data_IF_862246927689
#
_entry.id   IF_862246927689
#
_cell.length_a   1.000
_cell.length_b   1.000
_cell.length_c   1.000
_cell.angle_alpha   90.00
_cell.angle_beta   90.00
_cell.angle_gamma   90.00
#
_symmetry.space_group_name_H-M   'P 1'
#
loop_
_entity.id
_entity.type
_entity.pdbx_description
1 polymer ?
#
# COMPACT_ATOMS: atom_id res chain seq x y z
N UNK A 1 -11.57 13.76 5.84
CA UNK A 1 -9.87 13.84 5.20
C UNK A 1 -9.79 15.07 5.37
N UNK A 2 -8.78 15.77 5.72
CA UNK A 2 -8.68 16.98 5.61
C UNK A 2 -7.68 17.02 4.51
N UNK A 3 -7.63 17.84 3.51
CA UNK A 3 -6.90 18.54 2.40
C UNK A 3 -5.61 17.91 2.88
N UNK A 4 -5.13 18.42 3.51
CA UNK A 4 -3.22 17.69 4.41
C UNK A 4 -3.08 16.22 4.60
N UNK A 5 -4.26 15.54 4.89
CA UNK A 5 -3.97 13.99 5.26
C UNK A 5 -4.27 13.13 3.77
N UNK A 6 -5.03 14.18 2.60
CA UNK A 6 -5.68 13.70 1.53
C UNK A 6 -4.11 14.07 0.63
N UNK A 7 -3.38 14.72 0.76
CA UNK A 7 -2.10 15.02 0.01
C UNK A 7 -1.08 13.87 0.59
N UNK A 8 -0.99 13.45 1.59
CA UNK A 8 0.10 12.88 2.60
C UNK A 8 -0.57 11.37 2.17
N UNK A 9 -1.47 10.85 2.12
CA UNK A 9 -1.67 9.50 1.92
C UNK A 9 -1.79 8.79 0.16
N UNK A 10 -1.90 10.19 -0.60
CA UNK A 10 -1.75 10.12 -2.06
C UNK A 10 -0.08 9.71 -2.22
N UNK A 11 0.53 10.63 -1.30
CA UNK A 11 2.32 10.48 -2.16
C UNK A 11 2.46 9.06 -1.19
N UNK A 12 1.98 8.82 -0.19
CA UNK A 12 2.11 7.48 0.76
C UNK A 12 1.82 6.77 -0.83
N UNK A 13 0.65 6.14 -0.90
CA UNK A 13 0.02 5.32 -2.16
C UNK A 13 0.77 5.32 -3.01
N UNK A 14 1.47 6.11 -3.74
CA UNK A 14 2.07 6.28 -4.90
C UNK A 14 3.48 5.81 -5.03
N UNK A 15 4.39 5.82 -3.74
CA UNK A 15 5.54 5.19 -3.30
C UNK A 15 4.85 3.63 -3.21
N UNK A 16 3.98 3.29 -2.65
CA UNK A 16 3.84 1.75 -2.20
C UNK A 16 3.42 1.28 -3.36
N UNK A 17 3.00 1.78 -4.71
CA UNK A 17 2.42 1.41 -6.01
C UNK A 17 3.86 1.20 -6.94
N UNK A 18 4.74 2.29 -6.62
CA UNK A 18 5.79 2.13 -7.46
C UNK A 18 6.76 1.06 -6.68
N UNK A 19 6.54 0.80 -5.70
CA UNK A 19 7.49 -0.15 -5.01
C UNK A 19 7.32 -1.29 -5.62
N UNK A 20 5.57 -1.87 -5.65
CA UNK A 20 5.05 -2.83 -5.96
C UNK A 20 5.14 -3.50 -7.10
N UNK A 21 5.41 -2.60 -8.29
CA UNK A 21 5.04 -2.63 -9.65
C UNK A 21 6.76 -2.62 -9.82
N UNK A 22 7.79 -2.12 -9.01
CA UNK A 22 9.06 -2.15 -9.21
C UNK A 22 9.76 -3.80 -8.78
N UNK A 23 9.01 -4.67 -7.68
CA UNK A 23 9.08 -5.78 -7.34
C UNK A 23 8.16 -6.94 -8.24
N UNK A 24 7.87 -6.58 -9.67
CA UNK A 24 6.68 -7.13 -10.39
C UNK A 24 5.66 -8.01 -9.53
N UNK A 25 5.26 -7.12 -8.76
CA UNK A 25 4.11 -7.97 -7.39
C UNK A 25 2.58 -7.17 -8.06
N UNK A 26 1.66 -8.14 -7.95
CA UNK A 26 0.50 -8.18 -7.99
C UNK A 26 -0.16 -7.92 -7.16
N UNK A 27 -1.54 -6.71 -6.97
CA UNK A 27 -1.81 -6.97 -5.98
C UNK A 27 -2.41 -8.37 -5.59
N UNK A 28 -2.65 -9.52 -6.34
CA UNK A 28 -3.13 -10.41 -5.44
C UNK A 28 -1.86 -11.20 -5.03
N UNK A 29 -1.26 -10.79 -4.91
CA UNK A 29 0.61 -11.20 -4.22
C UNK A 29 0.56 -10.86 -3.34
N UNK A 30 0.17 -9.62 -3.39
CA UNK A 30 0.79 -8.29 -2.26
C UNK A 30 -0.26 -9.28 -0.99
N UNK A 31 -1.27 -9.00 -1.38
CA UNK A 31 -2.77 -9.95 -0.52
C UNK A 31 -1.93 -11.16 -0.08
N UNK A 32 -1.65 -11.55 -0.31
CA UNK A 32 -1.39 -13.38 -0.04
C UNK A 32 0.12 -13.18 0.85
N UNK A 33 0.73 -12.12 0.74
CA UNK A 33 2.48 -11.68 1.15
C UNK A 33 2.13 -10.86 2.36
N UNK A 34 0.71 -10.12 2.70
CA UNK A 34 0.38 -9.87 4.30
C UNK A 34 -0.39 -10.45 4.68
N UNK A 35 -0.28 -11.87 4.45
CA UNK A 35 -0.63 -12.96 5.31
C UNK A 35 -2.78 -12.25 4.86
N UNK A 36 -3.51 -11.99 3.88
CA UNK A 36 -4.48 -11.67 3.55
C UNK A 36 -5.10 -10.69 4.86
N UNK A 37 -4.27 -10.02 5.56
CA UNK A 37 -5.13 -9.03 6.26
C UNK A 37 -5.78 -7.92 5.72
N UNK A 38 -5.73 -7.53 4.46
CA UNK A 38 -6.43 -6.38 3.86
C UNK A 38 -6.68 -7.31 2.29
N UNK A 39 -8.14 -6.88 1.91
CA UNK A 39 -8.48 -7.01 0.72
C UNK A 39 -7.33 -6.47 -0.79
N UNK A 40 -7.47 -7.24 -1.93
CA UNK A 40 -7.00 -6.80 -2.87
C UNK A 40 -7.42 -5.10 -3.10
N UNK A 41 -9.03 -5.25 -3.02
CA UNK A 41 -9.66 -3.43 -3.27
C UNK A 41 -9.05 -2.27 -1.93
N UNK A 42 -8.74 -2.94 -1.26
CA UNK A 42 -8.51 -2.12 -0.16
C UNK A 42 -7.01 -1.37 -0.39
N UNK A 43 -5.66 -2.65 -0.74
CA UNK A 43 -4.79 -2.19 -0.94
C UNK A 43 -4.99 -1.19 -2.45
N UNK A 44 -5.74 -1.50 -2.72
CA UNK A 44 -5.85 -0.50 -4.26
C UNK A 44 -6.21 0.83 -4.63
N UNK A 45 -6.98 1.03 -2.52
CA UNK A 45 -7.64 2.40 -2.40
C UNK A 45 -5.98 2.76 -1.84
N UNK A 46 -5.18 2.46 -1.05
CA UNK A 46 -3.76 3.10 -0.50
C UNK A 46 -3.08 3.66 -1.54
N UNK A 47 -2.92 2.55 -2.55
CA UNK A 47 -2.22 2.92 -4.03
C UNK A 47 -2.33 4.08 -4.66
N UNK A 48 -4.38 4.23 -4.40
CA UNK A 48 -5.03 5.28 -5.35
C UNK A 48 -4.83 6.83 -4.30
N UNK A 49 -4.73 6.71 -3.22
CA UNK A 49 -4.84 7.43 -2.17
C UNK A 49 -6.19 7.76 -2.12
N UNK A 50 -7.15 6.71 -2.23
CA UNK A 50 -8.57 6.85 -1.88
C UNK A 50 -8.86 6.70 -0.58
N UNK A 51 -8.00 6.34 0.30
CA UNK A 51 -8.78 5.62 1.59
C UNK A 51 -7.27 5.90 2.59
N UNK A 52 -7.65 6.66 3.98
CA UNK A 52 -6.18 6.22 5.04
C UNK A 52 -5.97 4.81 4.95
N UNK A 53 -4.16 5.32 4.97
CA UNK A 53 -3.74 3.90 5.18
C UNK A 53 -3.83 3.85 6.40
N UNK A 54 -4.02 2.12 6.99
CA UNK A 54 -3.87 1.77 8.30
C UNK A 54 -2.54 1.50 8.49
N UNK A 55 -1.88 2.07 9.76
CA UNK A 55 -0.72 2.57 10.13
C UNK A 55 -0.04 1.25 11.23
N UNK A 56 -0.60 0.24 11.03
CA UNK A 56 -0.14 -1.16 11.34
C UNK A 56 0.07 -2.00 10.27
N UNK A 57 -0.56 -1.61 9.02
CA UNK A 57 -0.29 -2.35 7.87
C UNK A 57 0.58 -1.76 6.98
N UNK A 58 0.90 -0.38 7.31
CA UNK A 58 2.28 0.34 6.56
C UNK A 58 3.27 -0.48 6.86
N UNK A 59 3.71 -0.46 7.88
CA UNK A 59 5.06 -1.38 8.41
C UNK A 59 5.30 -2.37 7.73
N UNK A 60 4.14 -3.49 7.46
CA UNK A 60 4.42 -4.96 7.02
C UNK A 60 4.46 -4.71 5.38
N UNK A 61 3.79 -3.62 4.15
CA UNK A 61 3.85 -3.69 3.22
C UNK A 61 5.70 -2.94 3.37
N UNK A 62 5.91 -2.50 3.52
CA UNK A 62 7.32 -1.66 3.35
C UNK A 62 8.52 -3.01 3.86
N UNK A 63 8.07 -3.68 4.76
CA UNK A 63 9.33 -4.74 4.88
C UNK A 63 9.22 -5.89 3.92
N UNK A 64 8.16 -5.88 3.41
CA UNK A 64 8.19 -6.80 1.62
C UNK A 64 9.02 -5.89 0.65
N UNK A 65 9.04 -4.81 0.89
CA UNK A 65 9.82 -4.47 -0.58
C UNK A 65 11.39 -3.88 0.01
N UNK A 66 11.53 -4.29 1.36
CA UNK A 66 13.01 -3.37 1.85
C UNK A 66 13.86 -5.10 1.81
N UNK A 67 12.85 -5.94 1.29
CA UNK A 67 13.94 -7.23 1.11
C UNK A 67 14.40 -7.32 -0.22
N UNK A 68 16.10 -7.54 -0.24
CA UNK A 68 16.54 -7.81 -1.62
C UNK A 68 16.24 -9.10 -2.04
#
# INVERSE_FOLDING_TARGET
MTKIDMMLYKEIGRILKRERLNKETSLDQLVESINNIKTKSTLKRYEDGKSRIDMDVLPIICKLYAKH
#
